data_IF_033733770625
#
_entry.id   IF_033733770625
#
_cell.length_a   1.000
_cell.length_b   1.000
_cell.length_c   1.000
_cell.angle_alpha   90.00
_cell.angle_beta   90.00
_cell.angle_gamma   90.00
#
_symmetry.space_group_name_H-M   'P 1'
#
loop_
_entity.id
_entity.type
_entity.pdbx_description
1 polymer ?
#
# COMPACT_ATOMS: atom_id res chain seq x y z
N UNK A 1 -1.81 -3.54 37.20
CA UNK A 1 -2.29 -3.63 36.30
C UNK A 1 -1.72 -4.87 35.45
N UNK A 2 -2.48 -5.88 34.94
CA UNK A 2 -2.02 -7.35 34.30
C UNK A 2 -2.03 -6.96 32.62
N UNK A 3 -1.06 -7.20 32.58
CA UNK A 3 -0.39 -6.69 30.70
C UNK A 3 -0.65 -8.47 29.90
N UNK A 4 -1.47 -8.75 29.28
CA UNK A 4 -2.22 -9.01 28.72
C UNK A 4 -1.35 -9.69 27.54
N UNK A 5 -0.22 -10.99 27.29
CA UNK A 5 -0.03 -11.22 25.92
C UNK A 5 -0.97 -11.96 25.09
N UNK A 6 -1.27 -11.38 24.17
CA UNK A 6 -1.73 -11.87 23.00
C UNK A 6 -0.77 -12.51 21.90
N UNK A 7 -0.16 -14.00 22.03
CA UNK A 7 -0.09 -15.11 20.87
C UNK A 7 -0.94 -15.24 19.99
N UNK A 8 -0.55 -14.93 18.62
CA UNK A 8 -1.23 -15.70 17.52
C UNK A 8 -0.49 -16.41 16.53
N UNK A 9 -0.52 -17.77 16.69
CA UNK A 9 0.26 -18.84 15.41
C UNK A 9 -0.78 -19.13 14.90
N UNK A 10 -0.39 -19.01 13.78
CA UNK A 10 -1.38 -19.75 12.69
C UNK A 10 -0.69 -20.25 10.91
N UNK A 11 -0.10 -21.35 11.44
CA UNK A 11 0.36 -22.39 10.73
C UNK A 11 -0.76 -22.89 9.78
N UNK A 12 -0.50 -22.95 8.34
CA UNK A 12 -0.99 -23.33 7.31
C UNK A 12 -0.71 -23.83 5.70
N UNK A 13 0.20 -25.10 5.85
CA UNK A 13 1.01 -25.35 4.79
C UNK A 13 -0.35 -26.10 4.02
N UNK A 14 0.01 -25.76 2.30
CA UNK A 14 -0.64 -26.98 1.66
C UNK A 14 -0.06 -27.20 0.08
N UNK A 15 0.50 -28.15 0.28
CA UNK A 15 1.43 -28.85 -1.23
C UNK A 15 0.45 -29.01 -1.78
N UNK A 16 0.80 -29.04 -3.60
CA UNK A 16 -0.11 -29.19 -4.70
C UNK A 16 0.78 -29.71 -5.71
N UNK A 17 1.32 -30.30 -6.49
CA UNK A 17 1.65 -30.70 -7.56
C UNK A 17 1.06 -31.43 -8.37
N UNK A 18 1.07 -30.93 -9.54
CA UNK A 18 -0.02 -31.07 -10.37
C UNK A 18 1.08 -30.93 -12.03
N UNK A 19 1.36 -32.68 -12.59
CA UNK A 19 2.16 -32.78 -13.29
C UNK A 19 1.61 -32.34 -14.78
N UNK A 20 1.94 -31.92 -15.52
CA UNK A 20 2.15 -31.10 -17.12
C UNK A 20 1.46 -32.68 -17.76
N UNK A 21 -0.08 -32.95 -18.71
CA UNK A 21 0.19 -33.72 -19.73
C UNK A 21 0.43 -32.94 -21.23
N UNK A 22 1.66 -33.59 -21.99
CA UNK A 22 2.03 -32.98 -22.90
C UNK A 22 1.04 -33.66 -23.99
N UNK A 23 0.87 -32.28 -24.62
CA UNK A 23 0.23 -33.10 -26.53
C UNK A 23 1.04 -31.69 -27.18
N UNK A 24 1.68 -31.85 -28.00
CA UNK A 24 1.88 -31.18 -28.78
C UNK A 24 1.66 -31.00 -30.15
N UNK A 25 2.29 -29.67 -31.09
CA UNK A 25 1.67 -29.42 -32.40
C UNK A 25 1.25 -29.93 -33.16
N UNK A 26 0.16 -29.81 -33.92
CA UNK A 26 0.12 -29.91 -35.19
C UNK A 26 -0.44 -28.86 -35.86
N UNK A 27 0.61 -28.99 -37.52
CA UNK A 27 0.61 -27.17 -38.11
C UNK A 27 -0.08 -27.58 -39.70
N UNK A 28 -1.11 -26.18 -39.50
CA UNK A 28 -1.64 -26.65 -40.70
C UNK A 28 -2.93 -25.14 -41.46
N UNK A 29 -2.20 -24.48 -41.98
CA UNK A 29 -2.42 -23.78 -43.36
C UNK A 29 -3.70 -22.45 -42.96
N UNK A 30 -3.29 -21.17 -43.38
CA UNK A 30 -4.44 -20.24 -44.23
C UNK A 30 -3.99 -18.91 -43.55
N UNK A 31 -3.13 -18.12 -44.98
CA UNK A 31 -3.33 -16.91 -44.86
C UNK A 31 -4.02 -15.69 -43.99
N UNK A 32 -3.62 -15.23 -43.24
CA UNK A 32 -3.65 -13.67 -43.10
C UNK A 32 -2.88 -13.00 -41.86
N UNK A 33 -1.28 -12.73 -42.92
CA UNK A 33 0.15 -11.48 -42.72
C UNK A 33 -0.55 -10.66 -43.06
N UNK A 34 -0.95 -9.31 -42.34
CA UNK A 34 -0.89 -7.73 -42.53
C UNK A 34 -1.51 -7.02 -41.76
N UNK A 35 -2.14 -7.51 -40.19
CA UNK A 35 -2.60 -6.49 -39.36
C UNK A 35 -2.47 -6.89 -37.69
N UNK A 36 -1.15 -8.13 -37.50
CA UNK A 36 -0.85 -7.96 -35.84
C UNK A 36 0.33 -7.72 -36.22
N UNK A 37 1.27 -6.96 -36.47
CA UNK A 37 2.35 -6.87 -36.35
C UNK A 37 2.90 -5.61 -35.95
N UNK A 38 2.68 -4.97 -35.07
CA UNK A 38 2.78 -3.72 -34.33
C UNK A 38 2.50 -3.53 -32.70
N UNK A 39 2.45 -4.87 -31.76
CA UNK A 39 2.07 -4.44 -30.56
C UNK A 39 2.29 -5.86 -30.11
N UNK A 40 3.47 -6.46 -29.93
CA UNK A 40 4.55 -7.88 -29.71
C UNK A 40 5.88 -7.44 -28.98
N UNK A 41 5.66 -5.84 -28.26
CA UNK A 41 7.35 -6.18 -27.75
C UNK A 41 6.44 -5.54 -25.98
N UNK A 42 7.33 -6.37 -25.58
CA UNK A 42 7.28 -5.66 -23.80
C UNK A 42 6.20 -6.69 -22.98
N UNK A 43 5.70 -7.80 -23.13
CA UNK A 43 5.71 -8.78 -21.91
C UNK A 43 6.71 -10.29 -22.33
N UNK A 44 8.22 -9.85 -21.63
CA UNK A 44 8.59 -11.02 -20.89
C UNK A 44 9.64 -10.32 -19.40
N UNK A 45 9.06 -9.46 -18.20
CA UNK A 45 10.04 -9.32 -17.37
C UNK A 45 8.97 -9.23 -16.47
N UNK A 46 8.15 -10.23 -16.26
CA UNK A 46 7.13 -10.23 -15.31
C UNK A 46 8.03 -10.80 -13.81
N UNK A 47 8.97 -10.89 -13.38
CA UNK A 47 9.90 -11.82 -12.53
C UNK A 47 10.46 -11.32 -11.28
N UNK A 48 11.02 -10.25 -11.96
CA UNK A 48 12.09 -9.13 -11.68
C UNK A 48 11.83 -8.01 -10.92
N UNK A 49 10.68 -7.51 -11.04
CA UNK A 49 10.07 -5.85 -10.62
C UNK A 49 9.43 -6.29 -9.02
N UNK A 50 9.52 -7.44 -8.93
CA UNK A 50 8.31 -7.40 -7.28
C UNK A 50 9.10 -7.67 -5.88
N UNK A 51 10.84 -7.64 -6.57
CA UNK A 51 11.91 -7.44 -5.32
C UNK A 51 12.50 -6.25 -5.56
N UNK A 52 11.89 -5.50 -6.24
CA UNK A 52 12.78 -4.27 -6.56
C UNK A 52 11.57 -3.22 -5.40
N UNK A 53 10.44 -3.21 -5.72
CA UNK A 53 9.15 -2.82 -4.99
C UNK A 53 9.31 -3.01 -3.52
N UNK A 54 9.78 -4.05 -2.87
CA UNK A 54 9.81 -4.35 -1.32
C UNK A 54 10.62 -3.57 -0.87
N UNK A 55 12.36 -3.21 -1.44
CA UNK A 55 13.35 -2.86 -0.77
C UNK A 55 13.01 -1.25 -1.02
N UNK A 56 12.66 -1.08 -1.95
CA UNK A 56 11.94 0.61 -2.43
C UNK A 56 10.38 1.11 -1.28
N UNK A 57 10.17 0.18 -0.83
CA UNK A 57 9.01 0.25 0.14
C UNK A 57 9.95 0.70 1.46
N UNK A 58 10.71 -0.24 2.15
CA UNK A 58 10.94 -0.60 3.66
C UNK A 58 12.26 1.07 3.40
N UNK A 59 13.18 1.36 2.56
CA UNK A 59 13.91 2.58 2.14
C UNK A 59 12.92 3.93 2.48
N UNK A 60 11.48 3.76 1.68
CA UNK A 60 11.04 5.04 1.82
C UNK A 60 10.15 5.12 3.14
N UNK A 61 9.56 4.02 4.16
CA UNK A 61 9.57 4.36 5.36
C UNK A 61 10.36 4.85 6.23
N UNK A 62 11.38 4.75 5.76
CA UNK A 62 12.62 4.87 6.51
C UNK A 62 13.23 6.13 6.34
N UNK A 63 13.24 6.79 5.38
CA UNK A 63 13.35 8.05 4.94
C UNK A 63 12.28 9.05 5.69
N UNK A 64 11.12 8.66 5.57
CA UNK A 64 9.49 9.19 6.22
C UNK A 64 10.04 9.36 7.86
N UNK A 65 10.57 8.56 8.08
CA UNK A 65 10.52 8.08 9.86
C UNK A 65 12.22 9.28 10.07
N UNK A 66 13.19 9.39 9.30
CA UNK A 66 13.99 10.52 9.70
C UNK A 66 13.51 11.56 9.27
N UNK A 67 12.41 11.90 8.46
CA UNK A 67 12.26 13.13 7.99
C UNK A 67 11.42 13.83 9.46
N UNK A 68 10.55 13.01 10.06
CA UNK A 68 9.18 13.13 10.96
C UNK A 68 9.88 13.35 12.19
N UNK A 69 11.11 13.11 12.60
CA UNK A 69 12.01 13.07 13.49
C UNK A 69 12.92 14.06 13.43
N UNK A 70 13.63 14.28 12.69
CA UNK A 70 14.06 15.59 12.64
C UNK A 70 13.13 16.77 12.38
N UNK A 71 11.39 17.15 12.09
CA UNK A 71 10.50 17.62 11.73
C UNK A 71 10.31 18.25 13.25
N UNK A 72 9.77 16.99 13.88
CA UNK A 72 9.44 16.69 15.73
C UNK A 72 10.35 16.94 16.30
N UNK A 73 11.59 16.42 16.14
CA UNK A 73 12.55 16.76 17.41
C UNK A 73 13.02 15.55 18.48
N UNK A 74 12.77 14.25 17.35
CA UNK A 74 12.15 13.04 18.40
C UNK A 74 13.48 12.36 18.76
N UNK A 75 13.60 12.41 20.03
CA UNK A 75 14.62 11.64 21.10
C UNK A 75 14.81 10.12 20.09
N UNK A 76 15.80 8.88 19.95
CA UNK A 76 16.29 7.85 19.45
C UNK A 76 15.13 7.00 20.34
N UNK A 77 15.17 6.92 21.33
CA UNK A 77 14.08 6.20 22.06
C UNK A 77 12.40 6.29 21.85
N UNK A 78 11.58 7.61 21.21
CA UNK A 78 11.28 8.22 20.51
C UNK A 78 10.46 7.26 19.43
N UNK A 79 11.88 7.84 18.08
CA UNK A 79 12.00 7.51 16.85
C UNK A 79 11.78 6.11 17.05
N UNK A 80 12.04 5.15 17.77
CA UNK A 80 11.94 3.51 17.75
C UNK A 80 10.35 3.41 17.89
N UNK A 81 10.12 3.96 19.18
CA UNK A 81 8.67 3.68 19.20
C UNK A 81 7.97 4.23 18.32
N UNK A 82 8.01 5.35 17.63
CA UNK A 82 7.14 5.90 16.33
C UNK A 82 7.43 4.48 15.51
N UNK A 83 8.87 4.10 15.09
CA UNK A 83 8.61 3.52 14.21
C UNK A 83 8.28 2.04 14.18
N UNK A 84 7.99 1.56 15.48
CA UNK A 84 6.92 0.33 15.87
C UNK A 84 5.77 0.52 15.19
N UNK A 85 5.05 1.51 15.87
CA UNK A 85 4.06 2.24 15.52
C UNK A 85 3.02 2.25 14.35
N UNK A 86 4.16 2.92 13.65
CA UNK A 86 3.81 2.86 12.52
C UNK A 86 4.24 1.44 11.32
N UNK A 87 5.05 0.98 11.95
CA UNK A 87 5.26 -0.72 11.12
C UNK A 87 3.48 -1.23 11.35
N UNK A 88 3.34 -1.27 12.67
CA UNK A 88 2.43 -2.87 13.30
C UNK A 88 0.81 -1.70 12.64
N UNK A 89 0.74 -0.20 12.17
CA UNK A 89 -0.25 0.45 11.52
C UNK A 89 -0.06 -0.37 10.24
N UNK A 90 1.11 -0.55 9.32
CA UNK A 90 0.99 -0.95 8.09
C UNK A 90 0.81 -2.12 8.05
N UNK A 91 0.84 -3.34 8.85
CA UNK A 91 0.60 -4.71 9.03
C UNK A 91 -0.76 -5.08 9.09
N UNK A 92 -1.42 -3.94 10.07
CA UNK A 92 -2.48 -4.12 10.25
C UNK A 92 -4.04 -3.80 8.81
N UNK A 93 -3.20 -2.76 8.25
CA UNK A 93 -3.99 -1.94 6.76
C UNK A 93 -3.40 -3.13 6.15
N UNK A 94 -2.44 -3.73 5.53
CA UNK A 94 -1.85 -4.62 4.93
C UNK A 94 -2.53 -5.71 4.84
N UNK A 95 -2.88 -6.45 6.35
CA UNK A 95 -3.58 -7.43 6.30
C UNK A 95 -5.62 -7.33 6.26
N UNK A 96 -6.04 -5.72 6.29
CA UNK A 96 -7.43 -5.44 5.93
C UNK A 96 -7.31 -5.50 4.14
N UNK A 97 -6.18 -4.92 3.53
CA UNK A 97 -6.03 -5.14 2.15
C UNK A 97 -6.11 -6.63 1.58
N UNK A 98 -5.48 -7.60 1.97
CA UNK A 98 -5.73 -8.82 1.90
C UNK A 98 -6.59 -9.87 1.97
N UNK A 99 -7.42 -9.21 2.74
CA UNK A 99 -9.01 -9.89 3.19
C UNK A 99 -10.14 -9.39 2.18
N UNK A 100 -9.27 -8.42 1.02
CA UNK A 100 -10.08 -7.70 -0.02
C UNK A 100 -10.70 -9.33 -0.90
N UNK A 101 -9.61 -9.89 -1.26
CA UNK A 101 -10.42 -11.58 -1.84
C UNK A 101 -11.79 -11.75 -1.53
N UNK A 102 -11.57 -11.59 0.23
CA UNK A 102 -12.74 -12.46 0.75
C UNK A 102 -14.02 -11.93 1.24
N UNK A 103 -14.12 -10.34 1.40
CA UNK A 103 -15.53 -9.82 1.77
C UNK A 103 -16.29 -8.76 0.76
N UNK A 104 -17.07 -8.74 0.48
CA UNK A 104 -17.51 -7.89 -0.52
C UNK A 104 -17.96 -6.28 0.15
N UNK A 105 -17.97 -6.34 1.92
CA UNK A 105 -18.38 -4.63 2.33
C UNK A 105 -17.50 -4.27 2.21
N UNK A 106 -17.55 -2.58 1.73
CA UNK A 106 -16.72 -1.88 1.55
C UNK A 106 -16.59 -1.14 3.06
N UNK A 107 -17.97 -0.78 3.87
CA UNK A 107 -18.62 -0.09 4.88
C UNK A 107 -17.57 -0.35 5.97
N UNK A 108 -17.45 -1.72 6.14
CA UNK A 108 -16.98 -2.55 7.54
C UNK A 108 -15.47 -1.96 7.12
N UNK A 109 -14.51 -2.66 6.25
CA UNK A 109 -13.27 -2.06 5.79
C UNK A 109 -12.77 -0.67 5.96
N UNK A 110 -14.02 0.27 5.83
CA UNK A 110 -13.68 1.63 6.29
C UNK A 110 -13.15 1.95 7.98
N UNK A 111 -14.82 1.24 7.85
CA UNK A 111 -14.42 1.16 9.63
C UNK A 111 -13.57 0.79 10.45
N UNK A 112 -13.32 -0.59 10.21
CA UNK A 112 -11.70 -1.07 10.17
C UNK A 112 -10.49 -0.52 10.46
N UNK A 113 -10.60 0.55 9.02
CA UNK A 113 -9.37 1.16 8.83
C UNK A 113 -9.18 2.74 9.92
N UNK A 114 -10.27 3.20 10.04
CA UNK A 114 -10.48 4.18 10.89
C UNK A 114 -10.24 3.74 12.04
N UNK A 115 -10.36 2.49 12.83
CA UNK A 115 -10.23 2.20 13.97
C UNK A 115 -8.99 1.95 13.82
N UNK A 116 -7.79 1.63 13.32
CA UNK A 116 -6.27 1.41 12.91
C UNK A 116 -6.08 2.49 13.55
N UNK A 117 -6.21 3.16 12.55
CA UNK A 117 -5.98 4.56 12.44
C UNK A 117 -6.00 5.83 14.31
N UNK A 118 -7.50 5.40 14.38
CA UNK A 118 -7.56 5.84 15.88
C UNK A 118 -6.62 5.57 17.06
N UNK A 119 -6.02 4.00 17.00
CA UNK A 119 -5.37 3.39 17.76
C UNK A 119 -4.15 3.96 17.68
N UNK A 120 -3.82 3.78 16.52
CA UNK A 120 -2.14 4.49 16.09
C UNK A 120 -2.12 5.71 16.99
N UNK A 121 -3.40 6.59 16.26
CA UNK A 121 -3.26 8.16 17.26
C UNK A 121 -2.82 8.07 18.88
N UNK A 122 -3.73 7.57 19.01
CA UNK A 122 -3.28 6.98 20.72
C UNK A 122 -2.25 6.52 21.05
N UNK A 123 -1.37 5.67 20.57
CA UNK A 123 -0.24 5.31 20.48
C UNK A 123 0.71 6.71 20.79
N UNK A 124 0.76 7.18 19.65
CA UNK A 124 1.01 8.22 19.18
C UNK A 124 1.56 9.51 20.23
N UNK A 125 0.21 9.95 20.94
CA UNK A 125 -0.01 10.87 21.87
C UNK A 125 0.79 10.14 23.09
N UNK A 126 1.00 8.86 23.64
CA UNK A 126 1.80 8.23 24.70
C UNK A 126 3.08 8.52 24.72
N UNK A 127 3.54 8.53 23.44
CA UNK A 127 5.35 8.47 23.13
C UNK A 127 5.59 9.85 22.43
N UNK A 128 4.63 11.24 21.87
CA UNK A 128 5.18 12.44 21.62
C UNK A 128 4.50 13.17 23.17
N UNK A 129 5.33 14.48 22.99
CA UNK A 129 4.95 15.41 24.05
C UNK A 129 3.82 16.25 23.17
N UNK A 130 3.16 17.19 24.63
CA UNK A 130 1.62 17.71 23.26
C UNK A 130 2.22 18.97 22.09
N UNK A 131 3.34 19.27 22.37
CA UNK A 131 4.51 20.27 20.88
C UNK A 131 4.33 19.15 19.88
N UNK A 132 5.21 18.29 20.48
CA UNK A 132 5.49 17.29 19.04
C UNK A 132 4.02 16.86 18.31
N UNK A 133 3.32 16.26 18.88
CA UNK A 133 1.96 15.97 18.55
C UNK A 133 1.08 16.97 17.86
N UNK A 134 1.42 18.57 18.16
CA UNK A 134 0.43 19.45 17.75
C UNK A 134 0.87 19.76 16.08
N UNK A 135 2.33 19.46 16.18
CA UNK A 135 3.09 19.95 14.88
C UNK A 135 2.65 18.47 14.02
N UNK A 136 2.61 17.22 14.97
CA UNK A 136 2.66 16.23 14.25
C UNK A 136 0.69 16.41 13.27
N UNK A 137 -0.23 16.65 13.72
CA UNK A 137 -1.33 17.01 13.26
C UNK A 137 -1.16 18.31 12.20
N UNK A 138 -0.60 19.09 12.92
CA UNK A 138 -0.76 20.31 11.25
C UNK A 138 0.02 19.89 10.22
N UNK A 139 1.26 18.99 10.00
CA UNK A 139 1.59 18.44 8.94
C UNK A 139 0.95 17.43 8.05
N UNK A 140 -0.22 16.91 9.14
CA UNK A 140 -1.22 15.92 8.63
C UNK A 140 -2.27 16.31 7.85
N UNK A 141 -2.93 17.32 8.55
CA UNK A 141 -3.72 18.10 7.95
C UNK A 141 -3.32 18.61 6.84
N UNK A 142 -2.35 19.47 6.78
CA UNK A 142 -1.39 20.13 5.31
C UNK A 142 -1.30 18.99 3.94
N UNK A 143 -0.75 17.78 4.91
CA UNK A 143 -0.71 17.01 3.72
C UNK A 143 -1.70 16.31 3.03
N UNK A 144 -3.24 16.38 3.96
CA UNK A 144 -4.48 15.97 3.58
C UNK A 144 -4.99 17.46 2.93
N UNK A 145 -4.83 18.49 3.01
CA UNK A 145 -5.08 19.49 2.01
C UNK A 145 -4.54 19.63 0.81
N UNK A 146 -3.22 19.03 0.70
CA UNK A 146 -2.45 19.20 -0.63
C UNK A 146 -2.88 17.43 -1.53
N UNK A 147 -2.98 16.81 -0.57
CA UNK A 147 -3.62 15.58 -2.14
C UNK A 147 -5.20 16.22 -2.08
N UNK A 148 -6.19 16.36 -1.45
CA UNK A 148 -7.21 17.08 -1.96
C UNK A 148 -7.36 18.08 -2.85
N UNK A 149 -6.28 19.15 -2.76
CA UNK A 149 -6.30 19.86 -4.13
C UNK A 149 -5.63 18.91 -5.19
N UNK A 150 -5.01 18.64 -5.54
CA UNK A 150 -4.53 17.32 -6.40
C UNK A 150 -5.51 16.44 -6.82
N UNK A 151 -6.45 16.06 -5.97
CA UNK A 151 -7.89 15.42 -6.77
C UNK A 151 -8.52 16.17 -7.11
N UNK A 152 -8.70 17.28 -6.70
CA UNK A 152 -9.95 18.33 -7.54
C UNK A 152 -8.89 18.89 -8.98
N UNK A 153 -7.88 19.16 -9.06
CA UNK A 153 -7.13 19.06 -10.35
C UNK A 153 -7.03 17.90 -11.29
N UNK A 154 -7.12 17.08 -11.41
CA UNK A 154 -7.21 15.90 -11.76
C UNK A 154 -8.20 15.24 -12.79
N UNK A 155 -9.91 15.97 -12.00
CA UNK A 155 -11.32 15.80 -12.49
C UNK A 155 -11.25 16.57 -13.76
N UNK A 156 -10.55 17.86 -13.56
CA UNK A 156 -10.54 19.15 -14.83
C UNK A 156 -10.27 18.79 -15.94
N UNK A 157 -9.04 17.95 -16.12
CA UNK A 157 -8.62 17.13 -17.12
C UNK A 157 -9.42 16.27 -17.67
N UNK A 158 -9.95 15.59 -17.19
CA UNK A 158 -10.29 14.83 -17.79
C UNK A 158 -12.04 14.92 -18.73
N UNK A 159 -12.69 16.22 -18.25
CA UNK A 159 -13.83 17.06 -18.62
C UNK A 159 -13.37 17.50 -20.45
N UNK A 160 -12.49 17.66 -20.13
CA UNK A 160 -11.59 18.64 -21.77
C UNK A 160 -11.49 18.06 -22.99
N UNK A 161 -11.61 16.36 -22.64
CA UNK A 161 -11.32 15.81 -23.94
C UNK A 161 -12.50 15.44 -24.80
N UNK A 162 -13.89 15.78 -24.06
CA UNK A 162 -14.89 15.32 -24.77
C UNK A 162 -15.14 16.15 -25.56
N UNK A 163 -15.28 17.27 -25.87
CA UNK A 163 -16.32 18.57 -26.12
C UNK A 163 -15.51 19.11 -27.90
N UNK A 164 -14.24 18.31 -28.12
CA UNK A 164 -13.30 18.68 -29.19
C UNK A 164 -13.55 18.13 -30.59
N UNK A 165 -14.48 16.97 -30.76
CA UNK A 165 -15.22 16.38 -31.96
C UNK A 165 -16.33 17.01 -32.58
N UNK A 166 -16.59 17.60 -33.24
CA UNK A 166 -17.40 18.33 -34.12
C UNK A 166 -17.27 18.43 -35.58
#
# INVERSE_FOLDING_TARGET
MKKQLFSLALILGLAGSFAGNSFAADFGKGKDKDRRELRQDGRKDGDKDHKKGRRDDAQHQQQRLDRMAKELDLSKKQQEKVAKIFQDQQQQMQALRGQQQASADRSQRMAQAKQIHERTDKQLKDVLNKKQYAQFEAKRQERMKQMQQRRGQHDGRRGDFKQGRS
#
